data_IF_896681295443
#
_entry.id   IF_896681295443
#
_cell.length_a   1.000
_cell.length_b   1.000
_cell.length_c   1.000
_cell.angle_alpha   90.00
_cell.angle_beta   90.00
_cell.angle_gamma   90.00
#
_symmetry.space_group_name_H-M   'P 1'
#
loop_
_entity.id
_entity.type
_entity.pdbx_description
1 polymer ?
#
# COMPACT_ATOMS: atom_id res chain seq x y z
N UNK A 1 -19.78 8.82 16.17
CA UNK A 1 -20.24 9.67 15.60
C UNK A 1 -20.97 9.07 14.08
N UNK A 2 -21.99 8.47 14.25
CA UNK A 2 -22.57 8.63 12.56
C UNK A 2 -23.38 9.45 12.25
N UNK A 3 -23.35 9.45 11.15
CA UNK A 3 -23.37 10.71 9.81
C UNK A 3 -22.97 11.94 9.80
N UNK A 4 -21.99 12.09 9.99
CA UNK A 4 -20.53 12.88 9.73
C UNK A 4 -20.54 13.57 8.40
N UNK A 5 -20.49 12.84 7.16
CA UNK A 5 -20.31 12.89 5.97
C UNK A 5 -21.36 13.31 5.21
N UNK A 6 -22.06 14.11 4.35
CA UNK A 6 -22.64 13.92 2.93
C UNK A 6 -22.42 12.68 2.10
N UNK A 7 -23.42 11.79 2.31
CA UNK A 7 -23.20 10.27 1.96
C UNK A 7 -23.39 10.01 -0.06
N UNK A 8 -23.99 11.05 -0.06
CA UNK A 8 -24.15 11.63 -1.69
C UNK A 8 -23.03 11.91 -2.08
N UNK A 9 -22.13 12.60 -1.52
CA UNK A 9 -20.99 13.16 -1.82
C UNK A 9 -19.86 12.00 -1.90
N UNK A 10 -19.95 11.33 -1.66
CA UNK A 10 -18.50 10.32 -1.38
C UNK A 10 -18.41 9.70 -2.65
N UNK A 11 -16.97 9.58 -2.94
CA UNK A 11 -16.87 9.22 -4.15
C UNK A 11 -15.65 8.56 -3.81
N UNK A 12 -15.05 7.52 -4.63
CA UNK A 12 -13.93 6.69 -4.27
C UNK A 12 -13.16 7.53 -5.41
N UNK A 13 -11.84 8.11 -5.25
CA UNK A 13 -11.26 9.00 -5.88
C UNK A 13 -9.80 8.32 -6.13
N UNK A 14 -9.06 7.87 -5.31
CA UNK A 14 -8.18 7.64 -5.75
C UNK A 14 -8.06 5.65 -5.14
N UNK A 15 -6.67 5.15 -6.00
CA UNK A 15 -6.77 3.67 -5.78
C UNK A 15 -5.00 3.94 -5.51
N UNK A 16 -4.90 3.04 -4.24
CA UNK A 16 -2.91 2.80 -5.02
C UNK A 16 -3.28 0.82 -5.05
N UNK A 17 -1.60 0.69 -4.78
CA UNK A 17 -1.03 -0.70 -5.37
C UNK A 17 -0.49 -1.36 -4.28
N UNK A 18 -0.55 -2.56 -3.95
CA UNK A 18 0.15 -3.82 -3.39
C UNK A 18 1.92 -3.78 -3.66
N UNK A 19 2.85 -3.47 -3.40
CA UNK A 19 3.91 -4.29 -3.92
C UNK A 19 5.06 -4.21 -2.63
N UNK A 20 6.12 -5.45 -3.15
CA UNK A 20 7.13 -6.27 -2.68
C UNK A 20 8.20 -5.19 -2.81
N UNK A 21 8.68 -4.60 -1.82
CA UNK A 21 10.30 -3.17 -2.04
C UNK A 21 11.34 -4.51 -1.17
N UNK A 22 12.53 -4.08 -1.65
CA UNK A 22 13.91 -4.61 -0.99
C UNK A 22 14.44 -3.10 -1.07
N UNK A 23 15.88 -3.31 -0.05
CA UNK A 23 16.58 -2.26 0.04
C UNK A 23 17.55 -1.80 -2.12
N UNK A 24 17.76 -0.95 -1.99
CA UNK A 24 18.22 -0.21 -3.46
C UNK A 24 19.59 -1.45 -3.46
N UNK A 25 20.71 -1.74 -2.99
CA UNK A 25 22.20 -2.43 -2.76
C UNK A 25 21.53 -3.54 -3.06
N UNK A 26 20.42 -4.45 -2.73
CA UNK A 26 19.94 -5.16 -3.13
C UNK A 26 20.39 -6.05 -4.34
N UNK A 27 20.77 -7.25 -5.13
CA UNK A 27 20.91 -7.86 -6.01
C UNK A 27 19.66 -8.25 -6.43
N UNK A 28 18.48 -8.18 -5.96
CA UNK A 28 17.16 -8.52 -6.15
C UNK A 28 16.45 -7.49 -7.56
N UNK A 29 16.56 -8.03 -8.64
CA UNK A 29 15.35 -6.86 -9.24
C UNK A 29 14.59 -7.03 -9.90
N UNK A 30 13.98 -8.21 -9.68
CA UNK A 30 12.55 -9.07 -9.29
C UNK A 30 12.19 -9.88 -9.00
N UNK A 31 10.80 -9.67 -8.45
CA UNK A 31 10.31 -11.69 -7.72
C UNK A 31 9.21 -12.23 -8.19
N UNK A 32 9.23 -13.56 -8.49
CA UNK A 32 7.64 -13.75 -9.28
C UNK A 32 6.51 -14.00 -8.01
N UNK A 33 6.07 -12.83 -7.86
CA UNK A 33 4.43 -13.27 -7.09
C UNK A 33 3.82 -14.13 -7.47
N UNK A 34 3.85 -15.32 -7.45
CA UNK A 34 3.20 -16.05 -7.36
C UNK A 34 3.49 -17.36 -6.84
N UNK A 35 2.16 -18.47 -6.76
CA UNK A 35 2.45 -19.48 -5.74
C UNK A 35 3.49 -20.22 -6.11
N UNK A 36 4.94 -20.26 -6.79
CA UNK A 36 6.16 -20.93 -7.02
C UNK A 36 6.93 -19.80 -6.33
N UNK A 37 6.98 -18.86 -5.33
CA UNK A 37 7.90 -18.27 -4.85
C UNK A 37 8.20 -18.68 -3.91
N UNK A 38 9.17 -18.84 -3.47
CA UNK A 38 10.02 -19.49 -2.24
C UNK A 38 10.33 -18.33 -1.37
N UNK A 39 9.47 -18.20 -0.70
CA UNK A 39 9.84 -16.68 0.33
C UNK A 39 11.01 -17.38 1.41
N UNK A 40 10.78 -18.09 2.50
CA UNK A 40 12.13 -18.91 2.96
C UNK A 40 13.49 -18.91 1.85
N UNK A 41 13.65 -19.31 0.82
CA UNK A 41 14.59 -19.05 0.34
C UNK A 41 15.09 -17.36 -0.01
N UNK A 42 14.14 -16.70 -0.64
CA UNK A 42 14.24 -15.99 -0.78
C UNK A 42 14.94 -14.59 0.43
N UNK A 43 14.10 -14.98 1.62
CA UNK A 43 14.59 -14.56 2.52
C UNK A 43 16.08 -14.55 3.14
N UNK A 44 16.43 -15.79 2.97
CA UNK A 44 17.81 -16.23 3.81
C UNK A 44 17.96 -16.09 5.07
N UNK A 45 16.76 -16.35 5.78
CA UNK A 45 17.33 -15.91 7.58
C UNK A 45 16.38 -14.37 7.89
N UNK A 46 16.45 -13.62 7.14
CA UNK A 46 16.14 -12.72 7.66
C UNK A 46 14.22 -12.16 7.00
N UNK A 47 13.82 -11.36 7.76
CA UNK A 47 12.52 -11.17 7.67
C UNK A 47 11.69 -10.39 6.96
N UNK A 48 10.42 -10.52 6.00
CA UNK A 48 9.27 -10.01 5.18
C UNK A 48 8.97 -8.83 6.54
N UNK A 49 8.83 -7.71 6.20
CA UNK A 49 8.07 -6.81 6.83
C UNK A 49 6.88 -6.28 6.26
N UNK A 50 5.62 -6.24 7.05
CA UNK A 50 4.33 -5.91 6.66
C UNK A 50 3.59 -5.49 7.90
N UNK A 51 2.86 -3.94 7.49
CA UNK A 51 1.97 -2.99 8.51
C UNK A 51 1.29 -5.16 9.40
N UNK A 52 1.17 -4.76 11.18
CA UNK A 52 0.19 -5.37 11.64
C UNK A 52 -0.89 -6.26 10.83
N UNK A 53 -1.22 -7.44 10.41
CA UNK A 53 -2.02 -7.99 9.77
C UNK A 53 -3.91 -7.80 10.03
N UNK A 54 -3.08 -7.39 11.75
CA UNK A 54 -4.47 -7.50 12.26
C UNK A 54 -5.56 -6.26 12.43
N UNK A 55 -4.71 -5.26 12.31
CA UNK A 55 -5.45 -4.04 12.41
C UNK A 55 -4.65 -2.80 11.79
N UNK A 56 -3.40 -2.91 10.69
CA UNK A 56 -3.23 -1.84 9.67
C UNK A 56 -3.67 -2.30 8.33
N UNK A 57 -4.23 -1.66 7.84
CA UNK A 57 -4.61 -1.46 6.42
C UNK A 57 -3.72 -2.74 5.06
N UNK A 58 -2.44 -2.03 5.23
CA UNK A 58 -1.29 -2.39 4.46
C UNK A 58 -0.94 -3.88 4.96
N UNK A 59 -0.81 -4.34 6.11
CA UNK A 59 -0.98 -5.45 6.75
C UNK A 59 -1.97 -6.25 6.40
N UNK A 60 -3.22 -6.01 6.37
CA UNK A 60 -4.99 -6.70 6.06
C UNK A 60 -4.58 -6.72 4.79
N UNK A 61 -4.35 -6.10 3.60
CA UNK A 61 -4.05 -6.28 1.79
C UNK A 61 -2.63 -7.28 1.52
N UNK A 62 -1.96 -7.09 2.25
CA UNK A 62 -0.48 -8.11 2.29
C UNK A 62 -0.92 -9.20 2.80
N UNK A 63 -2.06 -9.75 3.80
CA UNK A 63 -2.14 -11.10 4.29
C UNK A 63 -3.06 -11.19 3.08
N UNK A 64 -4.29 -10.57 2.58
CA UNK A 64 -4.95 -11.36 1.92
C UNK A 64 -4.23 -11.52 0.51
N UNK A 65 -3.61 -10.90 0.26
CA UNK A 65 -2.25 -11.19 -1.55
C UNK A 65 -1.98 -12.32 -0.94
N UNK A 66 -1.11 -11.97 0.29
CA UNK A 66 -0.15 -13.64 0.01
C UNK A 66 -1.40 -14.86 0.23
N UNK A 67 -2.37 -14.35 1.14
CA UNK A 67 -3.38 -16.09 1.23
C UNK A 67 -3.84 -16.19 -0.62
N UNK A 68 -4.02 -15.29 -1.20
CA UNK A 68 -4.59 -15.77 -2.66
C UNK A 68 -3.43 -16.29 -3.34
N UNK A 69 -2.32 -16.10 -3.46
CA UNK A 69 -1.31 -16.82 -4.20
C UNK A 69 -0.83 -17.94 -3.12
N UNK A 70 -1.40 -18.86 -2.58
CA UNK A 70 -1.17 -19.79 -1.41
C UNK A 70 0.06 -19.37 -0.75
N UNK A 71 0.98 -18.19 -0.52
CA UNK A 71 2.16 -18.22 -0.09
C UNK A 71 2.13 -17.49 1.96
N UNK A 72 0.46 -17.65 2.22
CA UNK A 72 0.47 -17.20 3.70
C UNK A 72 1.08 -17.95 4.80
N UNK A 73 0.75 -18.93 4.28
CA UNK A 73 1.50 -20.12 5.22
C UNK A 73 2.92 -20.06 5.68
N UNK A 74 3.80 -20.13 4.40
CA UNK A 74 5.08 -20.12 4.58
C UNK A 74 5.73 -18.34 4.85
N UNK A 75 4.72 -17.51 4.44
CA UNK A 75 5.16 -16.03 5.01
C UNK A 75 4.69 -15.64 6.61
N UNK A 76 3.94 -16.16 6.93
CA UNK A 76 3.56 -15.94 8.55
C UNK A 76 4.47 -16.15 9.70
N UNK A 77 5.38 -16.89 9.55
CA UNK A 77 6.42 -16.75 10.61
C UNK A 77 7.38 -16.12 10.44
N UNK A 78 7.76 -15.82 9.45
CA UNK A 78 8.96 -14.87 9.08
C UNK A 78 8.55 -13.49 9.03
N UNK A 79 7.62 -13.16 9.39
CA UNK A 79 6.73 -11.69 9.19
C UNK A 79 7.37 -10.85 10.27
N UNK A 80 8.25 -10.02 10.16
CA UNK A 80 8.22 -8.24 10.92
C UNK A 80 7.29 -7.55 10.95
N UNK A 81 6.77 -7.69 11.95
CA UNK A 81 4.79 -7.20 11.87
C UNK A 81 5.15 -5.23 12.49
N UNK A 82 4.95 -4.76 11.45
CA UNK A 82 4.94 -2.70 12.11
C UNK A 82 3.74 -2.31 12.31
N UNK A 83 3.73 -1.25 12.88
CA UNK A 83 3.00 -0.45 13.72
C UNK A 83 1.73 0.18 12.20
N UNK A 84 2.77 0.62 11.79
CA UNK A 84 2.20 1.54 10.47
C UNK A 84 3.31 0.97 9.07
N UNK A 85 2.81 1.05 7.82
CA UNK A 85 2.97 1.05 6.83
C UNK A 85 4.53 1.80 6.59
N UNK A 86 4.73 2.68 6.99
CA UNK A 86 5.82 3.80 7.00
C UNK A 86 7.11 3.29 8.17
N UNK A 87 6.70 2.48 9.17
CA UNK A 87 7.54 1.97 10.11
C UNK A 87 8.16 0.55 9.30
N UNK A 88 7.00 -0.03 8.48
CA UNK A 88 7.63 -1.09 8.14
C UNK A 88 8.52 -0.88 6.74
N UNK A 89 8.41 -0.16 6.13
CA UNK A 89 9.49 0.90 4.80
C UNK A 89 10.47 0.76 5.07
N UNK A 90 10.61 1.88 6.95
CA UNK A 90 11.93 1.95 7.47
C UNK A 90 12.84 0.86 7.71
N UNK A 91 12.32 -0.28 7.92
CA UNK A 91 12.86 -1.40 8.49
C UNK A 91 13.42 -2.15 7.12
N UNK A 92 12.99 -1.82 5.83
CA UNK A 92 13.76 -2.16 4.88
C UNK A 92 14.85 -1.05 4.26
N UNK A 93 14.17 -0.02 4.51
CA UNK A 93 15.89 1.12 4.48
C UNK A 93 16.83 0.43 5.17
N UNK A 94 17.19 0.47 6.58
CA UNK A 94 17.91 0.34 7.33
C UNK A 94 18.62 -1.49 7.12
N UNK A 95 17.64 -1.80 6.22
CA UNK A 95 18.12 -3.33 5.79
C UNK A 95 18.11 -4.37 6.95
N UNK A 96 17.24 -3.85 7.96
CA UNK A 96 16.71 -4.72 9.60
C UNK A 96 15.45 -5.90 8.94
N UNK A 97 14.76 -5.99 7.53
CA UNK A 97 14.31 -6.70 6.80
C UNK A 97 14.86 -6.45 5.35
N UNK A 98 14.80 -8.10 4.90
CA UNK A 98 15.22 -8.03 3.26
C UNK A 98 14.03 -7.32 2.20
N UNK A 99 13.20 -7.84 2.78
CA UNK A 99 11.60 -7.38 1.84
C UNK A 99 10.49 -6.84 2.75
N UNK A 100 9.89 -5.64 2.15
CA UNK A 100 8.66 -5.12 2.79
C UNK A 100 7.64 -5.46 1.84
N UNK A 101 6.26 -5.84 2.28
CA UNK A 101 5.26 -5.51 1.67
C UNK A 101 4.37 -4.11 1.78
N UNK A 102 4.50 -2.75 1.15
CA UNK A 102 3.83 -1.51 1.10
C UNK A 102 2.88 -1.03 0.26
N UNK A 103 2.33 0.28 0.20
CA UNK A 103 1.76 1.03 -0.84
C UNK A 103 2.60 1.07 -2.04
N UNK A 104 2.48 1.21 -3.07
CA UNK A 104 3.27 1.97 -3.98
C UNK A 104 4.20 3.59 -3.82
N UNK A 105 2.69 4.36 -3.48
CA UNK A 105 3.19 5.71 -2.86
C UNK A 105 4.00 5.83 -2.19
N UNK A 106 3.59 4.60 -0.88
CA UNK A 106 5.11 4.79 0.24
C UNK A 106 6.49 4.27 -0.80
N UNK A 107 6.35 2.85 -1.38
CA UNK A 107 7.88 2.85 -2.16
C UNK A 107 8.05 4.16 -3.50
N UNK A 108 7.59 4.95 -3.80
CA UNK A 108 7.91 6.12 -4.74
C UNK A 108 8.64 7.44 -4.24
N UNK A 109 8.27 7.60 -2.90
CA UNK A 109 9.04 8.68 -2.10
C UNK A 109 10.27 8.14 -1.27
N UNK A 110 10.67 6.90 -1.40
CA UNK A 110 11.69 6.08 -0.41
C UNK A 110 12.47 6.27 -0.97
N UNK A 111 14.02 6.83 -0.42
CA UNK A 111 15.03 7.11 -0.70
C UNK A 111 15.65 5.82 -1.20
N UNK A 112 15.71 4.67 0.02
CA UNK A 112 16.98 3.68 -0.10
C UNK A 112 16.22 2.41 -0.75
N UNK A 113 15.10 2.18 -1.37
CA UNK A 113 14.00 1.12 -1.61
C UNK A 113 13.99 1.14 -3.02
N UNK A 114 13.41 -0.15 -3.52
CA UNK A 114 13.09 -0.25 -4.74
C UNK A 114 11.91 -1.39 -4.77
N UNK A 115 10.83 -1.38 -5.79
CA UNK A 115 10.12 -1.91 -6.24
C UNK A 115 10.78 -3.26 -6.86
N UNK A 116 10.07 -4.16 -6.40
CA UNK A 116 10.79 -5.31 -7.09
C UNK A 116 9.74 -6.67 -7.27
N UNK A 117 8.50 -6.32 -7.15
CA UNK A 117 7.51 -7.07 -7.55
C UNK A 117 5.94 -5.66 -7.38
N UNK A 118 4.85 -6.07 -8.30
CA UNK A 118 3.72 -5.67 -8.22
C UNK A 118 2.26 -6.88 -7.40
N UNK A 119 1.82 -6.87 -6.53
CA UNK A 119 0.78 -7.92 -6.52
C UNK A 119 -0.89 -7.66 -7.40
N UNK A 120 -1.34 -8.36 -7.96
CA UNK A 120 -2.63 -8.28 -8.75
C UNK A 120 -3.75 -7.71 -7.97
N UNK A 121 -4.07 -6.77 -8.72
CA UNK A 121 -5.30 -5.91 -7.97
C UNK A 121 -6.64 -7.02 -7.34
N UNK A 122 -6.40 -8.09 -8.11
CA UNK A 122 -7.05 -9.64 -7.71
C UNK A 122 -6.76 -10.03 -6.37
N UNK A 123 -5.79 -9.74 -6.08
CA UNK A 123 -5.09 -10.63 -5.22
C UNK A 123 -5.72 -10.20 -3.65
N UNK A 124 -6.05 -9.10 -3.20
CA UNK A 124 -6.80 -8.60 -1.98
C UNK A 124 -7.38 -7.68 -2.64
N UNK A 125 -8.30 -6.91 -1.36
CA UNK A 125 -9.69 -6.06 -1.24
C UNK A 125 -8.88 -4.53 -2.04
N UNK A 126 -9.68 -3.99 -3.05
CA UNK A 126 -9.48 -2.44 -3.62
C UNK A 126 -8.91 -1.69 -2.24
N UNK A 127 -7.60 -0.78 -2.55
CA UNK A 127 -7.06 0.00 -1.89
C UNK A 127 -7.41 0.91 -2.29
N UNK A 128 -8.50 1.71 -1.65
CA UNK A 128 -9.31 2.78 -2.11
C UNK A 128 -9.43 4.14 -1.33
N UNK A 129 -8.93 5.38 -1.57
CA UNK A 129 -9.82 6.54 -1.01
C UNK A 129 -10.44 7.34 -1.19
N UNK A 130 -11.42 7.36 -0.69
CA UNK A 130 -12.53 8.03 -0.83
C UNK A 130 -12.66 9.29 0.06
N UNK A 131 -12.96 10.32 -1.08
CA UNK A 131 -13.29 11.49 -0.86
C UNK A 131 -15.20 12.06 -0.62
N UNK A 132 -15.08 12.81 0.27
CA UNK A 132 -16.25 12.88 0.74
C UNK A 132 -16.36 14.28 1.28
N UNK A 133 -17.68 15.53 1.11
CA UNK A 133 -18.07 16.34 2.17
C UNK A 133 -18.52 16.21 3.30
N UNK A 134 -18.26 17.16 4.28
CA UNK A 134 -18.76 16.79 5.50
C UNK A 134 -19.99 17.75 5.72
N UNK A 135 -21.20 17.13 6.74
CA UNK A 135 -22.38 17.31 7.01
C UNK A 135 -21.95 18.87 7.61
N UNK A 136 -20.85 18.68 8.67
CA UNK A 136 -20.74 19.87 9.16
C UNK A 136 -20.03 20.79 8.31
N UNK A 137 -20.51 22.42 8.48
CA UNK A 137 -20.08 23.55 8.35
C UNK A 137 -19.74 24.02 6.59
N UNK A 138 -20.83 23.33 5.49
CA UNK A 138 -21.06 23.57 4.15
C UNK A 138 -20.62 25.06 3.68
N UNK A 139 -19.21 24.89 2.73
CA UNK A 139 -18.84 26.36 2.19
C UNK A 139 -18.52 25.99 1.24
N UNK A 140 -18.56 27.06 0.19
CA UNK A 140 -18.69 27.25 -1.30
C UNK A 140 -16.76 27.40 -1.22
N UNK A 141 -16.11 27.42 -0.35
CA UNK A 141 -14.66 26.62 -0.30
C UNK A 141 -14.39 25.47 -0.41
N UNK A 142 -15.44 24.82 0.77
CA UNK A 142 -14.96 23.06 0.29
C UNK A 142 -15.95 22.47 -0.87
N UNK A 143 -16.87 22.85 -1.04
CA UNK A 143 -17.19 22.33 -2.65
C UNK A 143 -16.02 22.61 -3.52
N UNK A 144 -15.24 23.76 -3.70
CA UNK A 144 -14.54 24.14 -4.61
C UNK A 144 -13.21 23.03 -4.19
N UNK A 145 -12.85 23.30 -2.82
CA UNK A 145 -11.67 22.19 -3.12
C UNK A 145 -12.42 20.64 -3.23
N UNK A 146 -13.26 19.98 -2.92
CA UNK A 146 -13.71 19.07 -3.49
C UNK A 146 -14.23 18.74 -5.05
N UNK A 147 -14.16 19.64 -5.64
CA UNK A 147 -13.96 19.47 -7.31
C UNK A 147 -13.00 20.03 -7.66
N UNK A 148 -11.90 20.48 -7.33
CA UNK A 148 -10.85 20.50 -7.63
C UNK A 148 -9.81 19.22 -7.27
N UNK A 149 -10.17 18.55 -6.31
CA UNK A 149 -9.55 16.90 -6.27
C UNK A 149 -10.13 15.93 -7.14
N UNK A 150 -11.17 16.30 -7.90
CA UNK A 150 -11.67 15.93 -9.40
C UNK A 150 -11.05 16.05 -10.45
N UNK A 151 -10.69 17.19 -10.73
CA UNK A 151 -9.99 17.47 -11.76
C UNK A 151 -9.11 16.91 -12.14
N UNK A 152 -8.65 17.56 -13.80
CA UNK A 152 -6.76 17.21 -14.53
C UNK A 152 -5.98 17.30 -13.91
N UNK A 153 -5.81 18.62 -13.17
CA UNK A 153 -4.77 18.98 -12.18
C UNK A 153 -4.23 18.55 -10.57
N UNK A 154 -5.56 17.92 -10.18
CA UNK A 154 -5.03 17.02 -9.30
C UNK A 154 -4.68 15.61 -9.59
N UNK A 155 -5.28 14.96 -10.35
CA UNK A 155 -5.08 13.87 -11.33
C UNK A 155 -3.70 13.52 -11.32
N UNK A 156 -3.28 14.97 -12.28
CA UNK A 156 -1.58 14.38 -12.37
C UNK A 156 -0.48 14.66 -11.20
N UNK A 157 -1.11 15.54 -9.89
CA UNK A 157 -0.59 15.65 -8.51
C UNK A 157 -0.79 14.03 -8.80
N UNK A 158 -1.73 13.36 -8.11
CA UNK A 158 -2.04 12.02 -7.68
C UNK A 158 -1.04 10.93 -8.50
N UNK A 159 -1.04 10.87 -9.75
CA UNK A 159 -0.37 10.08 -10.56
C UNK A 159 1.25 10.35 -10.24
N UNK A 160 1.24 11.40 -10.47
CA UNK A 160 2.83 11.84 -9.72
C UNK A 160 3.57 11.49 -8.24
N UNK A 161 2.68 10.86 -7.94
CA UNK A 161 2.59 10.30 -6.59
C UNK A 161 2.45 8.35 -5.91
N UNK A 162 2.23 8.11 -7.79
CA UNK A 162 1.65 6.63 -7.96
C UNK A 162 0.32 6.49 -7.21
N UNK A 163 -0.58 7.41 -6.94
CA UNK A 163 -1.80 7.13 -7.26
C UNK A 163 -2.82 6.70 -8.35
N UNK A 164 -3.28 5.47 -8.61
CA UNK A 164 -4.41 5.65 -9.54
C UNK A 164 -5.96 6.28 -9.23
N UNK A 165 -6.08 6.99 -10.61
CA UNK A 165 -7.41 8.46 -10.45
C UNK A 165 -8.45 7.30 -10.75
N UNK A 166 -9.60 7.72 -10.56
CA UNK A 166 -10.41 7.35 -10.86
C UNK A 166 -11.03 7.86 -12.11
#
# INVERSE_FOLDING_TARGET
PKNVINTESRKDLLHNRLVLVTHQSESVDSVPLNGSWDITKALNGSRLVVGDPNHVPAGIYAKEALESLGLWQQAEPLLARANNVRAALLLVERQEAKFGIVYQTDAQIAQDVKIVAQFSEQSHQPITYPVALTRQAPSQAAQGFYDYLQSSDAAEVFERYGFSVN
#
